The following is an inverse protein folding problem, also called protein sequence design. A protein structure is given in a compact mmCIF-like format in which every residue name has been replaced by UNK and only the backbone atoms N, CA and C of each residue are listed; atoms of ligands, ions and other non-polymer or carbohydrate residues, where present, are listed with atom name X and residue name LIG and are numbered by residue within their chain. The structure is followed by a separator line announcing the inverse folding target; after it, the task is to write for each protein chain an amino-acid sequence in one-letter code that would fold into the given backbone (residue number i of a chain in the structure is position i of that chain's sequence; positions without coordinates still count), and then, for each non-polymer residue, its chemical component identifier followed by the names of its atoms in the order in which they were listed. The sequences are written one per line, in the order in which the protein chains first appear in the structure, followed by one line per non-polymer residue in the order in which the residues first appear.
data_IF_503777068460
#
_entry.id   IF_503777068460
#
_cell.length_a   1.000
_cell.length_b   1.000
_cell.length_c   1.000
_cell.angle_alpha   90.00
_cell.angle_beta   90.00
_cell.angle_gamma   90.00
#
_symmetry.space_group_name_H-M   'P 1'
#
loop_
_entity.id
_entity.type
_entity.pdbx_description
1 polymer ?
#
# COMPACT_ATOMS: atom_id res chain seq x y z
N UNK A 1 -23.29 -20.82 55.53
CA UNK A 1 -22.54 -20.96 55.68
C UNK A 1 -21.29 -20.18 54.62
N UNK A 2 -20.52 -19.50 54.92
CA UNK A 2 -20.01 -18.57 53.89
C UNK A 2 -18.76 -19.90 53.53
N UNK A 3 -19.15 -19.21 51.85
CA UNK A 3 -18.07 -20.37 50.87
C UNK A 3 -17.06 -19.43 51.60
N UNK A 4 -15.81 -20.23 51.29
CA UNK A 4 -14.58 -19.62 51.29
C UNK A 4 -13.87 -19.48 50.19
N UNK A 5 -13.15 -17.57 50.02
CA UNK A 5 -12.88 -17.50 48.62
C UNK A 5 -11.41 -17.22 48.41
N UNK A 6 -10.83 -18.15 48.96
CA UNK A 6 -9.06 -18.26 48.71
C UNK A 6 -9.07 -19.74 47.90
N UNK A 7 -9.41 -20.17 46.59
CA UNK A 7 -8.64 -20.51 45.70
C UNK A 7 -9.42 -20.57 44.17
N UNK A 8 -9.07 -19.36 43.26
CA UNK A 8 -8.58 -19.27 42.28
C UNK A 8 -7.34 -18.84 41.87
N UNK A 9 -6.05 -19.44 42.44
CA UNK A 9 -4.65 -19.66 42.33
C UNK A 9 -4.64 -19.43 40.54
N UNK A 10 -5.03 -18.42 39.74
CA UNK A 10 -4.27 -18.17 38.23
C UNK A 10 -2.82 -18.88 38.41
N UNK A 11 -2.51 -19.61 37.96
CA UNK A 11 -0.60 -20.37 37.49
C UNK A 11 -0.11 -18.60 36.73
N UNK A 12 0.19 -18.03 37.35
CA UNK A 12 0.79 -17.35 37.13
C UNK A 12 2.39 -17.52 37.39
N UNK A 13 3.13 -18.31 35.74
CA UNK A 13 4.31 -18.63 36.08
C UNK A 13 5.06 -17.74 36.12
N UNK A 14 6.61 -17.60 36.14
CA UNK A 14 6.99 -16.73 37.02
C UNK A 14 6.77 -15.24 36.10
N UNK A 15 6.71 -14.18 36.64
CA UNK A 15 6.45 -12.80 36.07
C UNK A 15 7.82 -12.89 35.34
N UNK A 16 7.64 -12.55 33.74
CA UNK A 16 8.84 -12.50 32.95
C UNK A 16 9.90 -11.19 33.73
N UNK A 17 11.08 -11.44 34.02
CA UNK A 17 12.12 -10.79 34.17
C UNK A 17 12.17 -9.67 33.93
N UNK A 18 11.84 -8.91 33.95
CA UNK A 18 11.61 -7.25 33.91
C UNK A 18 13.65 -6.42 32.98
N UNK A 19 14.44 -7.40 33.20
CA UNK A 19 15.52 -7.14 32.28
C UNK A 19 15.73 -8.19 31.63
N UNK A 20 15.16 -9.00 30.72
CA UNK A 20 15.79 -9.52 29.85
C UNK A 20 14.83 -9.49 28.75
N UNK A 21 15.50 -8.74 27.67
CA UNK A 21 15.15 -8.74 26.16
C UNK A 21 14.00 -9.44 26.18
N UNK A 22 12.87 -9.86 25.40
CA UNK A 22 12.45 -10.57 25.00
C UNK A 22 12.83 -11.26 23.73
N UNK A 23 12.86 -12.25 23.21
CA UNK A 23 13.56 -12.88 22.29
C UNK A 23 13.25 -12.53 20.70
N UNK A 24 14.15 -12.45 19.91
CA UNK A 24 13.87 -11.84 18.73
C UNK A 24 13.34 -12.98 17.92
N UNK A 25 12.08 -12.68 17.09
CA UNK A 25 11.69 -13.56 16.14
C UNK A 25 11.80 -12.52 14.35
N UNK A 26 12.40 -13.64 13.98
CA UNK A 26 12.53 -13.01 12.45
C UNK A 26 11.18 -13.37 11.44
N UNK A 27 10.47 -12.18 10.97
CA UNK A 27 9.23 -12.42 9.99
C UNK A 27 9.62 -11.72 8.88
N UNK A 28 9.28 -12.86 7.89
CA UNK A 28 9.10 -12.03 6.56
C UNK A 28 7.55 -11.73 6.34
N UNK A 29 7.19 -10.34 5.75
CA UNK A 29 6.07 -9.71 5.79
C UNK A 29 5.34 -10.14 4.27
N UNK A 30 6.36 -10.49 3.86
CA UNK A 30 6.24 -10.86 2.14
C UNK A 30 5.77 -12.67 1.87
N UNK A 31 5.53 -13.06 3.13
CA UNK A 31 4.88 -15.00 3.07
C UNK A 31 3.91 -15.31 3.79
N UNK A 32 2.96 -13.45 4.19
CA UNK A 32 1.61 -13.44 4.95
C UNK A 32 0.97 -13.25 3.26
N UNK A 33 -0.76 -13.89 3.50
CA UNK A 33 -1.68 -13.15 2.47
C UNK A 33 -1.67 -11.35 2.39
N UNK A 34 -1.70 -10.94 1.72
CA UNK A 34 -1.80 -9.55 1.52
C UNK A 34 -2.73 -8.64 0.85
N UNK A 35 -3.27 -7.88 0.92
CA UNK A 35 -4.65 -6.89 0.37
C UNK A 35 -4.03 -5.95 -0.57
N UNK A 36 -2.50 -6.05 -0.61
CA UNK A 36 -1.55 -4.79 -1.23
C UNK A 36 -2.13 -4.54 -2.64
N UNK A 37 -2.42 -3.58 -3.26
CA UNK A 37 -3.09 -3.74 -4.62
C UNK A 37 -1.88 -3.38 -5.51
N UNK A 38 -0.57 -3.48 -5.37
CA UNK A 38 0.49 -2.35 -6.01
C UNK A 38 0.17 -1.04 -6.40
N UNK A 39 -1.34 -0.40 -6.47
CA UNK A 39 -1.38 1.28 -7.03
C UNK A 39 -0.56 2.38 -6.20
N UNK A 40 -0.04 3.24 -6.57
CA UNK A 40 0.33 4.59 -6.21
C UNK A 40 0.95 5.31 -7.29
N UNK A 41 1.26 6.36 -7.11
CA UNK A 41 1.40 7.58 -8.19
C UNK A 41 2.77 6.75 -9.20
N UNK A 42 2.57 7.58 -10.24
CA UNK A 42 3.95 7.85 -11.00
C UNK A 42 4.94 8.84 -10.47
N UNK A 43 5.65 8.71 -10.87
CA UNK A 43 7.32 9.32 -10.17
C UNK A 43 7.35 9.70 -8.87
N UNK A 44 7.30 8.38 -7.85
CA UNK A 44 8.01 8.59 -6.53
C UNK A 44 9.32 8.09 -6.38
N UNK A 45 9.98 8.56 -5.63
CA UNK A 45 11.33 8.15 -5.13
C UNK A 45 10.91 7.49 -4.51
N UNK A 46 11.60 6.23 -4.16
CA UNK A 46 12.09 4.79 -3.35
C UNK A 46 13.49 5.42 -2.15
N UNK A 47 12.90 5.32 -0.70
CA UNK A 47 13.59 5.12 0.04
C UNK A 47 14.66 4.07 -0.18
N UNK A 48 16.08 3.72 1.12
CA UNK A 48 16.43 2.40 0.57
C UNK A 48 15.27 1.67 1.99
N UNK A 49 15.54 0.13 0.74
CA UNK A 49 14.61 -0.99 1.48
C UNK A 49 14.35 -1.09 2.98
N UNK A 50 15.71 -1.08 2.93
CA UNK A 50 16.13 -1.77 4.28
C UNK A 50 15.51 -0.28 5.69
N UNK A 51 16.27 0.26 5.53
CA UNK A 51 15.50 1.66 6.40
C UNK A 51 13.94 1.68 6.25
N UNK A 52 13.51 1.18 5.42
CA UNK A 52 11.93 1.17 5.76
C UNK A 52 11.15 -0.01 7.04
N UNK A 53 12.02 -0.98 6.51
CA UNK A 53 12.00 -1.93 7.08
C UNK A 53 12.30 -2.01 8.90
N UNK A 54 13.88 -0.71 8.91
CA UNK A 54 14.39 -0.71 10.56
C UNK A 54 13.56 0.22 11.65
N UNK A 55 12.65 1.13 10.63
CA UNK A 55 11.77 2.00 10.88
C UNK A 55 10.23 1.32 11.60
N UNK A 56 9.78 0.30 10.61
CA UNK A 56 8.46 -0.78 10.75
C UNK A 56 9.43 -1.68 12.20
N UNK A 57 10.25 -2.10 12.63
CA UNK A 57 11.00 -3.12 13.60
C UNK A 57 10.62 -1.93 14.81
N UNK A 58 10.88 -0.63 14.71
CA UNK A 58 11.02 -0.01 16.02
C UNK A 58 9.82 0.40 16.22
N UNK A 59 9.10 0.87 15.25
CA UNK A 59 7.18 1.25 15.60
C UNK A 59 6.63 -0.13 16.27
N UNK A 60 6.96 -0.78 15.44
CA UNK A 60 6.07 -2.14 15.72
C UNK A 60 6.18 -2.90 16.92
N UNK A 61 7.80 -2.56 17.53
CA UNK A 61 8.55 -3.22 18.65
C UNK A 61 7.60 -2.22 20.11
N UNK A 62 8.17 -0.96 19.49
CA UNK A 62 7.57 0.25 20.80
C UNK A 62 6.07 0.13 21.29
N UNK A 63 5.53 -0.41 20.33
CA UNK A 63 3.86 -0.14 20.57
C UNK A 63 3.77 -1.95 21.33
N UNK A 64 4.73 -2.60 21.56
CA UNK A 64 4.39 -4.06 22.36
C UNK A 64 3.86 -4.68 21.13
N UNK A 65 3.30 -5.11 19.53
CA UNK A 65 2.80 -5.69 19.16
C UNK A 65 3.55 -6.95 18.74
N UNK A 66 4.91 -7.00 18.48
CA UNK A 66 5.57 -8.28 19.01
C UNK A 66 5.27 -9.29 20.07
N UNK A 67 5.46 -8.21 21.16
CA UNK A 67 4.98 -8.82 22.74
C UNK A 67 3.84 -9.63 22.89
N UNK A 68 2.87 -8.81 22.21
CA UNK A 68 1.66 -9.24 22.37
C UNK A 68 0.93 -10.40 21.34
N UNK A 69 1.63 -10.29 20.02
CA UNK A 69 1.32 -11.34 19.60
C UNK A 69 1.48 -12.71 19.12
N UNK A 70 3.25 -12.63 19.76
CA UNK A 70 4.28 -13.93 19.56
C UNK A 70 5.04 -14.14 21.03
N UNK A 71 4.67 -12.98 21.53
CA UNK A 71 5.46 -12.82 23.53
C UNK A 71 6.97 -12.75 22.71
N UNK A 72 7.47 -12.45 21.46
CA UNK A 72 8.75 -12.01 20.66
C UNK A 72 8.66 -10.28 20.63
N UNK A 73 10.64 -9.94 20.49
CA UNK A 73 10.36 -8.55 20.28
C UNK A 73 10.41 -9.00 18.27
N UNK A 74 9.85 -8.52 17.70
CA UNK A 74 9.68 -8.67 15.51
C UNK A 74 11.38 -8.01 15.21
N UNK A 75 11.80 -8.76 14.33
CA UNK A 75 13.03 -8.25 13.35
C UNK A 75 12.04 -8.83 12.12
N UNK A 76 11.80 -7.52 11.25
CA UNK A 76 10.92 -7.90 9.75
C UNK A 76 12.52 -8.09 8.78
N UNK A 77 12.30 -9.31 8.39
CA UNK A 77 12.74 -9.66 6.93
C UNK A 77 12.26 -9.56 5.95
N UNK A 78 13.33 -9.57 4.41
CA UNK A 78 12.79 -9.90 3.56
C UNK A 78 12.35 -8.04 2.97
N UNK A 79 10.98 -8.47 2.48
CA UNK A 79 10.29 -6.68 2.38
C UNK A 79 9.11 -6.87 2.22
N UNK A 80 8.31 -5.64 2.38
CA UNK A 80 6.91 -5.05 2.82
C UNK A 80 5.68 -6.26 2.30
N UNK A 81 4.93 -6.51 2.76
CA UNK A 81 3.55 -7.06 2.00
C UNK A 81 3.49 -6.98 0.68
N UNK A 82 3.26 -8.19 0.45
CA UNK A 82 2.85 -7.87 -1.01
C UNK A 82 2.14 -7.30 -1.82
N UNK A 83 2.44 -6.88 -3.13
CA UNK A 83 1.69 -4.47 -3.23
C UNK A 83 1.54 -3.58 -2.43
N UNK A 84 2.68 -3.84 -1.38
CA UNK A 84 2.76 -2.47 -0.34
C UNK A 84 4.38 -1.46 -1.12
N UNK A 85 4.40 -0.65 -0.90
CA UNK A 85 5.62 0.05 -1.42
C UNK A 85 5.83 1.30 -0.38
N UNK A 86 6.98 1.76 0.49
CA UNK A 86 7.25 2.95 0.41
C UNK A 86 8.12 3.72 -0.29
N UNK A 87 7.45 5.17 -0.30
CA UNK A 87 7.85 6.06 -0.93
C UNK A 87 8.98 7.38 -0.03
N UNK A 88 9.68 7.95 -0.54
CA UNK A 88 10.01 9.58 -0.30
C UNK A 88 9.06 10.65 -0.46
N UNK A 89 8.60 11.55 0.23
CA UNK A 89 8.11 12.70 -0.57
C UNK A 89 8.18 14.17 0.59
N UNK A 90 8.75 15.16 -0.13
CA UNK A 90 9.40 16.30 0.58
C UNK A 90 8.28 17.29 1.21
N UNK A 91 7.98 17.91 1.91
CA UNK A 91 7.25 18.43 2.94
C UNK A 91 7.53 19.90 2.53
N UNK A 92 6.87 20.96 2.36
CA UNK A 92 6.40 22.00 2.09
C UNK A 92 7.85 23.13 2.87
N UNK A 93 8.18 22.24 3.80
CA UNK A 93 9.01 22.75 4.71
C UNK A 93 10.72 22.15 4.50
N UNK A 94 10.56 21.21 3.79
CA UNK A 94 11.67 20.69 2.81
C UNK A 94 12.28 19.37 3.91
N UNK A 95 11.83 18.77 4.60
CA UNK A 95 11.67 17.55 5.25
C UNK A 95 11.39 16.19 4.05
N UNK A 96 12.56 15.81 3.83
CA UNK A 96 11.90 14.16 3.36
C UNK A 96 11.24 13.30 4.53
N UNK A 97 9.79 13.05 4.16
CA UNK A 97 8.86 12.17 4.99
C UNK A 97 8.81 10.84 3.93
N UNK A 98 8.85 9.57 4.82
CA UNK A 98 7.69 8.55 3.82
C UNK A 98 6.37 8.06 4.08
N UNK A 99 5.82 7.93 2.72
CA UNK A 99 4.38 7.56 3.09
C UNK A 99 4.89 5.51 2.38
N UNK A 100 3.70 4.99 2.89
CA UNK A 100 3.44 3.92 2.10
C UNK A 100 1.93 3.20 1.79
N UNK A 101 2.42 3.16 0.69
CA UNK A 101 1.29 3.00 -0.55
C UNK A 101 0.80 1.36 -0.66
N UNK A 102 -0.68 1.78 -1.21
CA UNK A 102 -0.82 -0.07 -1.27
C UNK A 102 -2.24 -0.37 -1.13
N UNK A 103 -3.12 0.19 -0.48
CA UNK A 103 -3.92 -0.35 0.55
C UNK A 103 -5.28 -0.30 -0.19
N UNK A 104 -6.09 -1.26 -0.55
CA UNK A 104 -7.61 -1.10 -1.47
C UNK A 104 -8.41 0.15 -1.44
N UNK A 105 -7.91 0.69 -0.36
CA UNK A 105 -8.89 2.23 -0.37
C UNK A 105 -7.97 3.18 -1.34
N UNK A 106 -6.94 2.41 -2.11
CA UNK A 106 -6.19 4.06 -3.01
C UNK A 106 -5.55 4.85 -2.35
N UNK A 107 -5.23 5.15 -0.68
CA UNK A 107 -4.62 5.84 -0.23
C UNK A 107 -3.33 5.22 0.09
N UNK A 108 -2.52 6.31 0.89
CA UNK A 108 -1.12 6.20 1.59
C UNK A 108 -0.94 6.22 3.42
N UNK A 109 -0.34 5.59 3.52
CA UNK A 109 -0.20 5.68 5.38
C UNK A 109 0.56 6.75 5.24
N UNK A 110 0.41 7.47 5.92
CA UNK A 110 1.80 9.12 6.17
C UNK A 110 2.43 8.65 7.39
N UNK A 111 2.06 7.42 7.97
CA UNK A 111 3.07 7.44 9.24
C UNK A 111 3.40 5.69 9.34
N UNK A 112 4.79 5.21 9.99
CA UNK A 112 4.33 3.82 10.30
C UNK A 112 3.91 3.09 11.07
N UNK A 113 3.36 4.01 12.38
CA UNK A 113 2.70 3.86 13.38
C UNK A 113 1.37 3.31 13.32
N UNK A 114 0.58 4.23 11.97
CA UNK A 114 -0.93 3.67 11.45
C UNK A 114 -1.03 2.45 10.38
N UNK A 115 0.50 2.28 9.93
CA UNK A 115 0.59 1.14 8.99
C UNK A 115 0.81 -0.12 10.14
N UNK A 116 1.73 0.18 11.15
CA UNK A 116 1.73 -0.95 11.95
C UNK A 116 0.21 -2.25 12.34
N UNK A 117 -0.73 -0.87 12.39
CA UNK A 117 -1.61 -1.62 12.67
C UNK A 117 -2.43 -2.94 11.46
N UNK A 118 -2.23 -1.73 10.32
CA UNK A 118 -2.81 -2.65 9.32
C UNK A 118 -1.27 -4.35 9.13
N UNK A 119 -0.65 -3.96 9.73
CA UNK A 119 -0.01 -5.47 9.55
C UNK A 119 0.10 -6.35 10.21
N UNK A 120 -0.49 -5.96 11.33
CA UNK A 120 -0.80 -6.50 12.75
C UNK A 120 -2.17 -7.92 12.25
N UNK A 121 -3.13 -6.73 11.25
CA UNK A 121 -5.00 -8.02 10.34
C UNK A 121 -4.13 -8.46 9.74
N UNK A 122 -2.80 -8.23 8.86
CA UNK A 122 -2.26 -9.47 7.68
C UNK A 122 -2.07 -10.30 8.34
N UNK A 123 -0.75 -10.31 9.54
CA UNK A 123 0.00 -11.03 10.39
C UNK A 123 -1.20 -12.19 10.97
N UNK A 124 -2.36 -11.37 11.08
CA UNK A 124 -3.26 -12.60 11.67
C UNK A 124 -4.47 -12.83 10.92
N UNK A 125 -3.90 -12.85 9.63
CA UNK A 125 -5.24 -13.11 8.51
C UNK A 125 -6.88 -12.51 8.95
N UNK A 126 -6.54 -11.66 9.10
CA UNK A 126 -8.26 -10.66 10.24
C UNK A 126 -8.40 -9.50 9.59
N UNK A 127 -8.40 -9.53 8.04
CA UNK A 127 -8.33 -7.74 7.48
C UNK A 127 -9.75 -7.44 7.95
N UNK A 128 -10.99 -8.29 7.80
CA UNK A 128 -12.28 -7.44 7.63
C UNK A 128 -12.67 -6.73 9.45
N UNK A 129 -11.80 -7.36 10.47
CA UNK A 129 -11.41 -6.69 11.71
C UNK A 129 -10.58 -5.57 11.63
N UNK A 130 -10.06 -4.89 10.74
CA UNK A 130 -8.94 -4.07 10.67
C UNK A 130 -9.83 -2.91 11.25
N UNK A 131 -8.42 -1.92 12.25
CA UNK A 131 -8.89 -0.78 12.70
C UNK A 131 -7.61 -0.26 12.44
N UNK A 132 -6.62 -0.28 11.46
CA UNK A 132 -6.06 1.08 10.89
C UNK A 132 -6.69 2.34 10.21
N UNK A 133 -6.35 3.21 10.10
CA UNK A 133 -7.37 4.33 9.94
C UNK A 133 -7.70 4.62 8.78
N UNK A 134 -7.36 3.47 7.99
CA UNK A 134 -7.90 3.45 6.40
C UNK A 134 -8.62 3.01 6.12
N UNK A 135 -8.82 1.61 6.95
CA UNK A 135 -10.06 0.75 7.00
C UNK A 135 -11.43 1.18 7.85
N UNK A 136 -10.70 2.09 8.84
CA UNK A 136 -11.76 2.29 9.57
C UNK A 136 -12.34 4.05 8.94
N UNK A 137 -11.49 4.78 8.34
CA UNK A 137 -12.13 6.13 7.52
C UNK A 137 -12.64 5.74 6.24
N UNK A 138 -13.81 6.18 5.90
CA UNK A 138 -14.18 6.36 4.32
C UNK A 138 -13.62 6.56 3.37
N UNK A 139 -13.24 5.62 3.20
CA UNK A 139 -12.76 5.80 1.08
C UNK A 139 -13.67 6.76 0.20
N UNK A 140 -13.06 8.08 0.16
CA UNK A 140 -13.92 8.59 -0.76
C UNK A 140 -13.68 8.49 -2.44
N UNK A 141 -14.25 7.45 -3.11
CA UNK A 141 -14.43 7.39 -4.39
C UNK A 141 -13.35 8.39 -4.69
N UNK A 142 -12.70 8.61 -5.66
CA UNK A 142 -11.86 9.88 -6.30
C UNK A 142 -13.15 10.12 -7.51
N UNK A 143 -13.77 11.44 -6.80
CA UNK A 143 -14.90 12.03 -8.08
C UNK A 143 -14.33 12.24 -9.22
N UNK A 144 -14.68 10.89 -10.56
CA UNK A 144 -14.06 11.42 -11.99
C UNK A 144 -14.86 10.13 -12.36
N UNK A 145 -16.27 9.72 -12.30
CA UNK A 145 -16.63 8.76 -13.53
C UNK A 145 -18.25 9.73 -13.69
N UNK A 146 -17.90 10.26 -15.12
CA UNK A 146 -18.64 10.98 -16.13
C UNK A 146 -19.78 9.57 -16.65
N UNK A 147 -20.64 9.15 -16.25
CA UNK A 147 -22.09 8.61 -17.03
C UNK A 147 -22.30 7.54 -17.82
N UNK A 148 -22.62 6.30 -16.41
CA UNK A 148 -23.28 5.09 -16.79
C UNK A 148 -24.35 5.85 -17.92
N UNK A 149 -24.62 5.63 -18.90
CA UNK A 149 -25.56 6.00 -20.12
C UNK A 149 -25.78 4.13 -20.34
N UNK A 150 -26.49 3.45 -19.90
CA UNK A 150 -26.91 2.40 -20.26
C UNK A 150 -28.57 2.86 -20.67
N UNK A 151 -29.24 1.97 -21.87
CA UNK A 151 -30.17 1.53 -23.23
C UNK A 151 -29.81 2.48 -24.40
N UNK A 152 -30.07 2.04 -25.47
CA UNK A 152 -30.80 0.60 -25.95
C UNK A 152 -31.42 0.77 -27.26
N UNK A 153 -31.35 -0.09 -28.08
CA UNK A 153 -31.40 -0.17 -29.59
C UNK A 153 -31.97 0.37 -30.60
N UNK A 154 -31.02 0.17 -31.46
CA UNK A 154 -31.64 -0.14 -32.89
C UNK A 154 -32.23 0.65 -33.83
N UNK A 155 -31.83 0.74 -34.86
CA UNK A 155 -32.51 1.48 -36.28
C UNK A 155 -32.34 2.68 -36.98
N UNK A 156 -31.29 2.61 -37.89
CA UNK A 156 -31.05 3.06 -38.87
C UNK A 156 -32.49 3.69 -39.90
N UNK A 157 -32.98 4.53 -40.62
CA UNK A 157 -31.64 4.89 -41.77
C UNK A 157 -31.58 6.29 -42.78
N UNK A 158 -30.52 6.11 -43.63
CA UNK A 158 -30.44 7.33 -44.41
C UNK A 158 -30.38 9.02 -44.36
N UNK A 159 -29.56 9.57 -44.67
CA UNK A 159 -29.20 9.64 -46.38
C UNK A 159 -27.66 10.93 -46.20
N UNK A 160 -27.45 10.81 -47.28
CA UNK A 160 -25.59 10.81 -47.87
C UNK A 160 -24.64 11.72 -48.34
N UNK A 161 -24.01 11.89 -47.76
CA UNK A 161 -22.94 13.33 -48.21
C UNK A 161 -22.57 12.38 -49.62
N UNK A 162 -21.79 13.50 -50.46
CA UNK A 162 -21.15 13.01 -51.67
C UNK A 162 -20.03 13.75 -51.54
N UNK A 163 -19.00 12.27 -52.03
CA UNK A 163 -17.45 12.63 -52.65
C UNK A 163 -17.25 12.99 -53.57
N UNK A 164 -16.71 14.13 -53.80
CA UNK A 164 -15.66 14.54 -54.82
C UNK A 164 -14.63 14.53 -54.97
N UNK A 165 -13.67 13.98 -55.98
CA UNK A 165 -12.01 14.80 -55.65
C UNK A 165 -11.36 16.13 -56.79
N UNK A 166 -10.40 16.92 -56.82
CA UNK A 166 -9.42 16.53 -57.64
C UNK A 166 -8.33 16.22 -57.75
N UNK A 167 -7.44 15.29 -58.40
CA UNK A 167 -6.75 15.74 -60.02
C UNK A 167 -5.50 15.81 -59.60
N UNK A 168 -4.47 14.78 -60.00
CA UNK A 168 -3.47 14.92 -60.92
C UNK A 168 -2.52 16.20 -61.54
N UNK A 169 -1.37 16.56 -61.01
CA UNK A 169 0.14 16.18 -61.23
C UNK A 169 0.67 16.99 -62.18
N UNK A 170 1.89 17.37 -61.50
CA UNK A 170 2.82 17.88 -62.55
C UNK A 170 4.28 17.71 -61.66
N UNK A 171 4.71 16.91 -62.10
CA UNK A 171 6.48 16.47 -61.99
C UNK A 171 7.48 17.31 -61.85
N UNK A 172 8.11 17.94 -61.04
CA UNK A 172 9.84 18.25 -61.20
C UNK A 172 10.80 17.53 -60.18
N UNK A 173 11.35 16.79 -61.06
CA UNK A 173 12.76 16.33 -60.44
C UNK A 173 13.62 17.75 -59.80
N UNK A 174 14.48 17.61 -59.18
CA UNK A 174 16.54 17.44 -59.26
C UNK A 174 17.06 17.56 -58.11
N UNK A 175 17.81 16.73 -57.82
CA UNK A 175 19.17 16.48 -56.82
C UNK A 175 19.04 16.78 -55.28
N UNK A 176 19.68 16.30 -54.83
CA UNK A 176 21.19 15.55 -54.48
C UNK A 176 22.46 16.21 -54.29
N UNK A 177 22.84 16.97 -53.09
CA UNK A 177 24.35 17.24 -53.65
C UNK A 177 24.55 16.68 -51.75
N UNK A 178 25.53 15.63 -51.90
CA UNK A 178 25.72 15.03 -50.42
C UNK A 178 27.33 16.08 -50.66
N UNK A 179 27.49 16.94 -49.60
CA UNK A 179 28.84 17.66 -49.66
C UNK A 179 29.77 16.53 -48.53
N UNK A 180 30.74 16.31 -49.27
CA UNK A 180 31.79 15.66 -48.17
C UNK A 180 33.10 16.49 -48.12
N UNK A 181 33.76 16.96 -47.18
CA UNK A 181 34.90 17.26 -46.85
C UNK A 181 35.33 17.68 -45.17
#
# INVERSE_FOLDING_TARGET
QPIDMANQLFVLGPLPNVNESLPIMNVDLSTFSSDGTGRYPADMTRPWDRAVLDILIQVFNMNGHGARLFGHNINFVGTLPQGYAAFNYITPAGHTMVELWGHPCGRSFTSFESFSVHVISLMTANLDACRCILCTSPCSEPEGSPGSLSEGRDSTPDTPYPVTPPATDDSRSIQMVEDDD
#
